data_IF_275273021898
#
_entry.id   IF_275273021898
#
_cell.length_a   1.000
_cell.length_b   1.000
_cell.length_c   1.000
_cell.angle_alpha   90.00
_cell.angle_beta   90.00
_cell.angle_gamma   90.00
#
_symmetry.space_group_name_H-M   'P 1'
#
loop_
_entity.id
_entity.type
_entity.pdbx_description
1 polymer ?
#
# COMPACT_ATOMS: atom_id res chain seq x y z
N UNK A 1 32.39 -23.34 -24.04
CA UNK A 1 32.94 -22.14 -22.75
C UNK A 1 31.85 -21.61 -21.65
N UNK A 2 31.17 -21.08 -22.44
CA UNK A 2 30.02 -20.28 -21.81
C UNK A 2 29.65 -21.00 -20.27
N UNK A 3 29.23 -22.50 -20.91
CA UNK A 3 28.69 -23.36 -19.32
C UNK A 3 29.66 -23.63 -18.15
N UNK A 4 31.16 -23.81 -18.47
CA UNK A 4 31.92 -23.67 -17.16
C UNK A 4 32.06 -22.71 -16.09
N UNK A 5 32.34 -21.43 -17.15
CA UNK A 5 32.12 -20.45 -16.92
C UNK A 5 30.85 -20.05 -15.21
N UNK A 6 29.77 -20.26 -16.24
CA UNK A 6 28.65 -20.08 -14.91
C UNK A 6 28.63 -21.08 -13.67
N UNK A 7 29.24 -22.74 -13.94
CA UNK A 7 29.33 -23.37 -12.89
C UNK A 7 30.38 -22.56 -12.09
N UNK A 8 31.87 -22.22 -12.20
CA UNK A 8 32.19 -21.34 -12.04
C UNK A 8 31.92 -20.29 -10.88
N UNK A 9 30.98 -19.74 -11.73
CA UNK A 9 31.03 -18.24 -11.08
C UNK A 9 29.87 -19.01 -9.55
N UNK A 10 29.15 -19.96 -9.77
CA UNK A 10 28.16 -19.80 -9.33
C UNK A 10 28.77 -20.69 -7.48
N UNK A 11 29.51 -21.79 -8.17
CA UNK A 11 30.09 -21.84 -6.97
C UNK A 11 31.43 -20.98 -6.17
N UNK A 12 31.63 -20.69 -7.01
CA UNK A 12 32.47 -19.45 -6.12
C UNK A 12 31.63 -18.78 -5.15
N UNK A 13 30.44 -18.09 -5.48
CA UNK A 13 29.34 -17.65 -4.55
C UNK A 13 29.13 -17.94 -3.74
N UNK A 14 28.79 -19.34 -3.61
CA UNK A 14 28.43 -20.61 -2.79
C UNK A 14 29.32 -20.60 -1.38
N UNK A 15 31.00 -20.69 -2.38
CA UNK A 15 32.25 -20.89 -1.49
C UNK A 15 32.73 -19.18 -0.51
N UNK A 16 31.91 -18.10 -1.46
CA UNK A 16 32.24 -16.98 -0.49
C UNK A 16 31.10 -17.03 0.85
N UNK A 17 29.98 -17.40 0.05
CA UNK A 17 28.99 -17.10 1.36
C UNK A 17 29.68 -18.08 2.63
N UNK A 18 29.79 -19.34 2.49
CA UNK A 18 30.79 -20.29 3.39
C UNK A 18 31.70 -19.96 3.92
N UNK A 19 32.71 -18.66 3.73
CA UNK A 19 33.82 -17.93 4.20
C UNK A 19 33.43 -17.03 5.09
N UNK A 20 32.28 -16.67 4.67
CA UNK A 20 31.27 -15.24 5.31
C UNK A 20 30.58 -15.23 5.90
N UNK A 21 30.03 -16.37 6.57
CA UNK A 21 28.84 -16.55 6.88
C UNK A 21 28.00 -15.96 7.83
N UNK A 22 28.37 -15.40 9.36
CA UNK A 22 28.40 -14.27 10.28
C UNK A 22 27.37 -13.16 8.85
N UNK A 23 28.52 -12.70 8.27
CA UNK A 23 28.03 -11.26 7.80
C UNK A 23 26.77 -11.77 6.60
N UNK A 24 27.10 -12.89 5.36
CA UNK A 24 25.54 -12.99 4.71
C UNK A 24 24.51 -12.95 5.42
N UNK A 25 24.55 -13.88 6.65
CA UNK A 25 23.33 -14.25 7.43
C UNK A 25 23.05 -12.59 8.13
N UNK A 26 23.29 -11.36 8.37
CA UNK A 26 23.07 -10.57 8.75
C UNK A 26 22.72 -9.71 7.09
N UNK A 27 23.78 -9.50 6.39
CA UNK A 27 22.83 -8.81 4.96
C UNK A 27 21.38 -9.54 4.52
N UNK A 28 21.68 -11.05 4.71
CA UNK A 28 20.17 -11.79 4.22
C UNK A 28 19.06 -11.35 4.95
N UNK A 29 19.11 -11.52 6.42
CA UNK A 29 18.32 -11.38 7.55
C UNK A 29 17.53 -9.68 7.15
N UNK A 30 19.04 -8.50 7.09
CA UNK A 30 18.31 -7.47 7.14
C UNK A 30 17.52 -7.39 5.27
N UNK A 31 17.78 -7.63 4.31
CA UNK A 31 17.04 -7.49 3.55
C UNK A 31 15.93 -8.36 3.50
N UNK A 32 15.60 -9.08 4.44
CA UNK A 32 14.49 -9.95 4.47
C UNK A 32 13.40 -9.03 5.41
N UNK A 33 14.16 -8.59 6.53
CA UNK A 33 13.14 -7.63 7.19
C UNK A 33 12.83 -5.95 6.45
N UNK A 34 13.81 -5.75 5.58
CA UNK A 34 12.95 -4.82 5.02
C UNK A 34 11.78 -5.06 4.09
N UNK A 35 12.05 -6.56 3.24
CA UNK A 35 11.13 -7.03 2.15
C UNK A 35 10.07 -7.19 3.15
N UNK A 36 9.96 -7.63 4.35
CA UNK A 36 8.81 -8.12 4.93
C UNK A 36 8.00 -6.71 5.32
N UNK A 37 8.30 -5.92 6.07
CA UNK A 37 8.16 -4.77 6.03
C UNK A 37 7.23 -3.91 4.86
N UNK A 38 8.29 -3.98 3.42
CA UNK A 38 7.77 -3.54 2.49
C UNK A 38 6.21 -3.88 2.40
N UNK A 39 6.69 -5.85 2.10
CA UNK A 39 5.48 -6.27 1.74
C UNK A 39 4.00 -6.31 2.37
N UNK A 40 4.33 -6.24 4.16
CA UNK A 40 3.29 -5.85 5.10
C UNK A 40 2.83 -4.69 4.72
N UNK A 41 3.72 -3.81 4.74
CA UNK A 41 2.97 -1.96 4.49
C UNK A 41 2.52 -2.16 2.90
N UNK A 42 2.79 -2.87 1.88
CA UNK A 42 1.98 -2.98 0.59
C UNK A 42 0.23 -3.55 0.72
N UNK A 43 0.32 -5.18 1.45
CA UNK A 43 -0.96 -5.54 1.49
C UNK A 43 -1.50 -4.46 3.04
N UNK A 44 -1.16 -4.16 3.43
CA UNK A 44 -1.96 -2.72 4.15
C UNK A 44 -2.78 -2.00 3.61
N UNK A 45 -1.95 -1.18 2.99
CA UNK A 45 -2.26 -0.10 2.01
C UNK A 45 -3.46 -0.56 1.02
N UNK A 46 -3.04 -1.88 0.79
CA UNK A 46 -4.33 -2.22 -0.71
C UNK A 46 -5.38 -2.85 0.39
N UNK A 47 -5.85 -3.42 1.52
CA UNK A 47 -6.63 -3.63 2.09
C UNK A 47 -7.17 -2.50 2.80
N UNK A 48 -6.72 -1.53 2.98
CA UNK A 48 -6.98 -0.07 4.07
C UNK A 48 -7.42 0.66 2.42
N UNK A 49 -7.02 0.69 1.30
CA UNK A 49 -7.98 1.04 -0.33
C UNK A 49 -9.15 0.49 0.02
N UNK A 50 -8.79 -0.80 0.01
CA UNK A 50 -9.95 -1.23 -0.54
C UNK A 50 -11.60 -1.35 0.80
N UNK A 51 -10.36 -1.65 1.97
CA UNK A 51 -11.60 -1.04 3.04
C UNK A 51 -12.36 0.48 2.54
N UNK A 52 -11.43 1.37 2.69
CA UNK A 52 -12.01 2.83 2.45
C UNK A 52 -12.88 2.98 1.13
N UNK A 53 -12.57 2.26 0.01
CA UNK A 53 -13.24 2.22 -0.78
C UNK A 53 -14.69 1.86 -1.16
N UNK A 54 -14.59 0.63 -0.32
CA UNK A 54 -16.08 -0.09 0.03
C UNK A 54 -17.02 0.69 1.34
N UNK A 55 -16.25 1.49 1.94
CA UNK A 55 -16.93 2.65 2.97
C UNK A 55 -17.03 3.87 2.02
N UNK A 56 -16.46 4.14 1.20
CA UNK A 56 -16.77 5.14 0.02
C UNK A 56 -17.81 5.02 -0.77
N UNK A 57 -18.20 4.03 -1.01
CA UNK A 57 -19.25 3.45 -1.94
C UNK A 57 -20.46 4.21 -1.61
N UNK A 58 -20.22 3.85 -0.11
CA UNK A 58 -21.27 4.12 1.24
C UNK A 58 -21.24 6.09 1.71
N UNK A 59 -20.53 6.33 1.19
CA UNK A 59 -20.14 7.65 1.86
C UNK A 59 -20.88 8.59 0.69
N UNK A 60 -22.56 8.54 1.45
CA UNK A 60 -23.42 9.66 1.08
C UNK A 60 -22.89 11.00 1.46
N UNK A 61 -23.27 11.88 0.85
CA UNK A 61 -23.58 13.17 1.05
C UNK A 61 -24.83 13.45 1.41
N UNK A 62 -25.17 13.74 2.40
CA UNK A 62 -26.74 14.10 2.99
C UNK A 62 -26.94 15.56 2.85
N UNK A 63 -27.51 16.09 1.59
CA UNK A 63 -28.00 17.49 1.40
C UNK A 63 -29.59 17.65 2.20
N UNK A 64 -29.62 18.38 3.13
CA UNK A 64 -31.07 18.76 4.01
C UNK A 64 -31.41 20.10 2.75
N UNK A 65 -32.62 20.06 2.32
CA UNK A 65 -33.19 21.13 1.62
C UNK A 65 -33.90 21.44 2.51
N UNK A 66 -33.72 23.05 2.78
CA UNK A 66 -35.07 23.97 3.61
C UNK A 66 -36.51 24.06 3.12
N UNK A 67 -36.77 23.86 4.56
CA UNK A 67 -38.49 23.65 4.44
C UNK A 67 -39.22 24.59 4.05
N UNK A 68 -38.42 25.36 3.89
CA UNK A 68 -39.59 26.82 3.17
C UNK A 68 -39.52 26.11 1.25
N UNK A 69 -39.18 25.59 1.12
CA UNK A 69 -38.88 25.36 -0.68
C UNK A 69 -40.33 24.93 -1.70
N UNK A 70 -40.58 25.24 -2.69
CA UNK A 70 -41.18 24.71 -3.04
C UNK A 70 -40.10 23.77 -3.95
N UNK A 71 -41.38 22.87 -4.67
CA UNK A 71 -41.03 21.73 -5.84
C UNK A 71 -40.06 22.08 -6.84
N UNK A 72 -40.65 23.52 -7.37
CA UNK A 72 -39.87 24.19 -8.26
C UNK A 72 -38.31 24.07 -7.77
N UNK A 73 -38.16 24.60 -6.70
CA UNK A 73 -36.67 25.14 -6.56
C UNK A 73 -35.93 24.24 -5.69
N UNK A 74 -36.83 22.89 -5.08
CA UNK A 74 -35.83 21.61 -5.02
C UNK A 74 -35.28 21.10 -5.92
N UNK A 75 -36.29 20.86 -7.03
CA UNK A 75 -35.85 20.63 -8.34
C UNK A 75 -34.94 21.35 -9.17
N UNK A 76 -34.44 22.65 -8.84
CA UNK A 76 -33.58 23.18 -9.43
C UNK A 76 -32.29 23.15 -8.34
N UNK A 77 -32.27 23.51 -7.19
CA UNK A 77 -31.47 22.59 -6.52
C UNK A 77 -30.83 21.28 -6.92
N UNK A 78 -31.39 20.40 -7.23
CA UNK A 78 -31.06 19.10 -7.86
C UNK A 78 -30.33 19.40 -9.25
N UNK A 79 -29.97 20.36 -9.96
CA UNK A 79 -29.81 20.21 -11.13
C UNK A 79 -28.24 21.23 -11.11
N UNK A 80 -28.42 22.26 -10.00
CA UNK A 80 -27.29 22.63 -9.17
C UNK A 80 -26.37 21.48 -8.76
N UNK A 81 -26.70 20.24 -8.11
CA UNK A 81 -26.76 19.83 -7.44
C UNK A 81 -25.30 18.47 -8.70
N UNK A 82 -25.88 18.45 -9.65
CA UNK A 82 -25.65 17.39 -10.35
C UNK A 82 -24.54 18.23 -11.79
N UNK A 83 -24.53 19.31 -12.01
CA UNK A 83 -23.60 20.47 -12.29
C UNK A 83 -22.26 20.56 -11.55
N UNK A 84 -22.38 19.60 -10.51
CA UNK A 84 -20.83 20.41 -9.39
C UNK A 84 -19.63 19.58 -10.12
N UNK A 85 -18.90 19.75 -10.12
CA UNK A 85 -17.51 19.03 -10.31
C UNK A 85 -17.25 18.31 -9.08
N UNK A 86 -17.01 16.81 -9.56
CA UNK A 86 -16.70 15.75 -8.46
C UNK A 86 -17.88 15.01 -8.21
N UNK A 87 -19.33 15.52 -7.95
CA UNK A 87 -20.55 14.67 -8.14
C UNK A 87 -20.33 14.04 -9.13
N UNK A 88 -21.08 12.39 -8.83
CA UNK A 88 -20.81 11.35 -9.67
C UNK A 88 -22.43 11.06 -10.04
N UNK A 89 -23.28 11.46 -9.00
CA UNK A 89 -24.63 10.39 -8.38
C UNK A 89 -25.65 11.76 -7.79
N UNK A 90 -26.71 11.84 -7.81
CA UNK A 90 -27.89 12.44 -6.61
C UNK A 90 -29.03 10.91 -6.71
N UNK A 91 -29.53 11.44 -5.88
CA UNK A 91 -30.96 10.36 -5.21
C UNK A 91 -31.18 11.31 -4.59
N UNK A 92 -33.00 11.49 -5.09
CA UNK A 92 -33.75 12.28 -4.19
C UNK A 92 -34.71 11.25 -3.36
N UNK A 93 -34.50 11.53 -2.14
CA UNK A 93 -35.25 11.34 -0.94
C UNK A 93 -36.04 12.31 -0.34
N UNK A 94 -37.54 12.10 -1.04
CA UNK A 94 -38.72 12.97 -0.16
C UNK A 94 -38.95 12.12 1.68
N UNK A 95 -39.57 13.65 2.02
CA UNK A 95 -39.15 13.13 3.75
C UNK A 95 -40.09 12.30 3.95
N UNK A 96 -41.18 11.32 3.36
CA UNK A 96 -42.11 10.07 3.75
C UNK A 96 -41.30 9.46 3.55
N UNK A 97 -40.17 9.18 2.82
CA UNK A 97 -39.15 7.90 2.40
C UNK A 97 -38.52 8.17 3.67
N UNK A 98 -37.41 9.33 3.86
CA UNK A 98 -36.56 9.58 4.62
C UNK A 98 -37.64 8.73 6.17
N UNK A 99 -38.05 8.89 6.42
CA UNK A 99 -39.25 8.69 7.96
C UNK A 99 -39.69 6.91 7.48
N UNK A 100 -39.53 6.31 6.45
CA UNK A 100 -39.69 4.97 6.43
C UNK A 100 -38.59 4.48 6.47
N UNK A 101 -37.42 5.05 5.94
CA UNK A 101 -35.85 4.34 6.19
C UNK A 101 -35.51 4.45 7.70
N UNK A 102 -35.23 5.38 8.28
CA UNK A 102 -35.57 5.58 9.86
C UNK A 102 -36.45 4.20 10.76
N UNK A 103 -37.51 4.48 10.46
CA UNK A 103 -38.52 3.42 11.55
C UNK A 103 -37.90 2.15 11.11
N UNK A 104 -37.42 1.61 9.69
CA UNK A 104 -37.28 0.26 9.09
C UNK A 104 -35.69 -0.04 9.55
N UNK A 105 -34.62 0.59 10.04
CA UNK A 105 -33.23 0.69 10.75
C UNK A 105 -33.25 0.33 11.92
N UNK A 106 -34.62 0.96 12.86
CA UNK A 106 -34.56 1.12 14.02
C UNK A 106 -34.92 -0.41 15.22
N UNK A 107 -35.99 -1.27 13.88
CA UNK A 107 -35.97 -2.67 14.22
C UNK A 107 -37.18 -2.07 15.45
N UNK A 108 -38.04 -0.99 16.19
CA UNK A 108 -38.23 -0.62 17.03
C UNK A 108 -39.56 0.10 16.51
N UNK A 109 -40.64 0.00 16.62
CA UNK A 109 -42.55 0.70 16.37
C UNK A 109 -42.46 1.38 16.83
N UNK A 110 -41.91 2.06 18.10
CA UNK A 110 -42.03 2.45 19.19
C UNK A 110 -41.66 4.24 19.15
N UNK A 111 -40.37 3.78 18.16
CA UNK A 111 -39.43 5.77 17.84
C UNK A 111 -40.89 6.46 16.45
N UNK A 112 -41.15 5.77 16.28
CA UNK A 112 -42.39 6.02 14.67
C UNK A 112 -43.53 6.52 15.70
N UNK A 113 -44.51 6.20 16.83
CA UNK A 113 -45.13 6.21 17.32
C UNK A 113 -45.23 7.17 18.59
N UNK A 114 -43.75 7.56 18.87
CA UNK A 114 -43.33 8.78 19.64
C UNK A 114 -43.40 10.43 18.92
N UNK A 115 -43.34 10.19 17.60
CA UNK A 115 -42.45 11.33 16.86
C UNK A 115 -44.08 12.11 16.38
N UNK A 116 -45.07 11.65 16.87
CA UNK A 116 -46.60 12.38 16.17
C UNK A 116 -46.96 12.55 14.42
N UNK A 117 -47.94 13.12 14.58
CA UNK A 117 -48.72 13.30 12.90
C UNK A 117 -48.32 14.21 12.27
N UNK A 118 -46.94 14.67 12.57
CA UNK A 118 -45.87 15.87 11.87
C UNK A 118 -44.28 15.20 11.45
N UNK A 119 -44.56 14.98 10.45
CA UNK A 119 -42.85 14.40 9.65
C UNK A 119 -42.03 15.50 10.21
N UNK A 120 -40.70 15.47 10.89
CA UNK A 120 -39.78 16.10 11.45
C UNK A 120 -39.10 16.47 10.63
N UNK A 121 -38.85 15.17 8.86
CA UNK A 121 -37.44 15.33 8.44
C UNK A 121 -37.93 16.11 7.36
N UNK A 122 -36.85 16.81 7.01
CA UNK A 122 -37.07 17.78 5.85
C UNK A 122 -36.73 16.56 4.52
N UNK A 123 -36.80 16.96 3.21
CA UNK A 123 -36.48 17.03 1.71
C UNK A 123 -34.86 16.45 1.76
N UNK A 124 -34.28 15.17 1.37
CA UNK A 124 -32.73 15.39 1.22
C UNK A 124 -32.18 14.64 0.05
N UNK A 125 -31.02 15.62 -0.54
CA UNK A 125 -30.68 14.70 -1.55
C UNK A 125 -29.66 14.17 -1.16
N UNK A 126 -29.09 12.73 -1.69
CA UNK A 126 -28.34 11.74 -1.15
C UNK A 126 -26.64 12.18 -2.38
N UNK A 127 -25.90 12.32 -2.51
CA UNK A 127 -24.82 12.99 -3.35
C UNK A 127 -23.66 11.93 -3.15
N UNK A 128 -23.55 11.13 -4.13
CA UNK A 128 -22.12 9.97 -4.26
C UNK A 128 -21.18 11.32 -5.09
N UNK A 129 -19.77 10.99 -4.49
CA UNK A 129 -18.45 11.80 -5.32
C UNK A 129 -17.59 10.80 -6.00
N UNK A 130 -17.47 11.21 -7.02
CA UNK A 130 -16.54 10.81 -7.76
C UNK A 130 -14.85 10.12 -6.96
N UNK A 131 -14.30 11.56 -6.44
CA UNK A 131 -13.26 10.49 -5.62
C UNK A 131 -13.39 11.23 -4.10
N UNK A 132 -13.54 10.23 -3.34
CA UNK A 132 -13.91 10.40 -2.19
C UNK A 132 -12.89 11.26 -1.59
N UNK A 133 -11.31 11.55 -1.29
CA UNK A 133 -10.59 12.41 -1.07
C UNK A 133 -11.23 14.12 -1.09
N UNK A 134 -12.13 14.21 -2.22
CA UNK A 134 -12.55 15.52 -2.24
C UNK A 134 -14.18 15.75 -1.67
N UNK A 135 -14.40 14.37 -1.07
CA UNK A 135 -16.28 14.67 -0.14
C UNK A 135 -15.98 15.81 0.64
N UNK A 136 -14.83 16.26 1.52
CA UNK A 136 -14.77 17.51 1.87
C UNK A 136 -14.44 18.75 1.76
N UNK A 137 -14.22 18.74 0.01
CA UNK A 137 -14.41 20.14 -1.01
C UNK A 137 -15.68 19.87 -1.42
N UNK A 138 -16.32 18.93 -2.35
CA UNK A 138 -17.23 18.54 -2.52
C UNK A 138 -18.61 19.01 -1.29
N UNK A 139 -18.66 18.79 0.03
CA UNK A 139 -19.62 19.29 0.55
C UNK A 139 -18.96 20.28 1.14
N UNK A 140 -18.29 21.44 1.01
CA UNK A 140 -18.01 22.87 1.40
C UNK A 140 -18.69 23.48 0.28
N UNK A 141 -18.62 23.39 -0.78
CA UNK A 141 -19.24 23.87 -1.97
C UNK A 141 -20.82 23.41 -2.18
N UNK A 142 -21.38 22.26 -1.91
CA UNK A 142 -22.47 22.41 -2.01
C UNK A 142 -23.45 23.01 -0.32
N UNK A 143 -22.70 23.22 0.60
CA UNK A 143 -23.05 24.25 1.89
C UNK A 143 -23.20 25.39 2.01
N UNK A 144 -22.66 25.95 0.48
CA UNK A 144 -22.65 27.32 -0.11
C UNK A 144 -23.71 27.54 -0.78
N UNK A 145 -24.12 26.48 -1.55
CA UNK A 145 -25.57 26.41 -2.52
C UNK A 145 -26.68 27.13 -1.79
N UNK A 146 -27.44 28.26 -2.27
CA UNK A 146 -29.16 28.50 -1.85
C UNK A 146 -30.09 27.55 -1.52
N UNK A 147 -30.88 27.66 -0.95
CA UNK A 147 -31.85 26.62 -0.56
C UNK A 147 -30.96 25.27 0.33
N UNK A 148 -29.94 25.10 0.68
CA UNK A 148 -29.35 24.27 1.12
C UNK A 148 -29.51 24.02 2.99
N UNK A 149 -30.62 23.61 3.87
CA UNK A 149 -30.36 23.87 5.50
C UNK A 149 -28.89 23.28 6.29
N UNK A 150 -28.40 22.44 5.58
CA UNK A 150 -27.27 21.52 6.28
C UNK A 150 -26.87 20.06 5.29
N UNK A 151 -25.50 20.14 5.22
CA UNK A 151 -25.00 19.41 4.62
C UNK A 151 -23.93 18.21 5.32
N UNK A 152 -25.10 17.30 5.82
CA UNK A 152 -23.98 15.64 6.87
C UNK A 152 -23.27 14.73 5.65
N UNK A 153 -22.06 14.80 6.00
CA UNK A 153 -21.05 13.93 5.75
C UNK A 153 -20.30 13.16 6.53
N UNK A 154 -19.88 11.76 6.25
CA UNK A 154 -18.90 11.27 7.27
C UNK A 154 -17.46 11.89 8.01
N UNK A 155 -17.53 13.41 7.63
CA UNK A 155 -16.38 13.91 8.50
C UNK A 155 -15.78 13.42 9.37
N UNK A 156 -16.48 12.53 10.39
CA UNK A 156 -15.80 12.47 11.81
C UNK A 156 -15.45 11.18 12.02
N UNK A 157 -15.49 10.27 10.77
CA UNK A 157 -14.80 9.01 10.37
C UNK A 157 -14.25 9.05 9.63
N UNK A 158 -14.50 9.72 8.59
CA UNK A 158 -13.65 9.85 7.06
C UNK A 158 -11.57 10.45 7.23
N UNK A 159 -12.21 11.34 7.97
CA UNK A 159 -11.02 12.45 7.90
C UNK A 159 -9.76 11.55 9.02
N UNK A 160 -9.97 11.17 10.18
CA UNK A 160 -9.33 10.22 10.63
C UNK A 160 -8.61 8.98 10.11
N UNK A 161 -9.46 8.61 9.27
CA UNK A 161 -9.24 6.85 8.67
C UNK A 161 -7.89 7.89 7.14
N UNK A 162 -8.76 8.47 6.59
CA UNK A 162 -7.45 9.13 5.65
C UNK A 162 -6.51 9.89 5.85
N UNK A 163 -6.31 10.48 7.18
CA UNK A 163 -5.33 11.00 7.82
C UNK A 163 -4.65 9.52 8.54
N UNK A 164 -5.05 8.78 9.04
CA UNK A 164 -4.32 7.69 9.54
C UNK A 164 -3.41 6.84 8.60
N UNK A 165 -4.20 6.70 7.23
CA UNK A 165 -3.55 5.83 6.22
C UNK A 165 -2.39 6.38 5.46
N UNK A 166 -2.47 8.07 5.30
CA UNK A 166 -1.53 8.91 4.97
C UNK A 166 -0.52 8.93 5.48
N UNK A 167 -0.74 8.97 7.46
CA UNK A 167 0.38 8.42 7.87
C UNK A 167 0.96 7.49 7.75
N UNK A 168 0.69 6.18 7.59
CA UNK A 168 0.93 5.12 7.88
C UNK A 168 1.67 5.10 6.31
N UNK A 169 1.38 5.06 5.42
CA UNK A 169 1.86 5.38 4.21
C UNK A 169 3.40 5.83 4.45
N UNK A 170 3.44 6.97 4.76
CA UNK A 170 4.92 7.77 4.96
C UNK A 170 6.08 7.10 6.24
N UNK A 171 5.26 6.52 7.24
CA UNK A 171 6.03 5.40 8.04
C UNK A 171 6.27 4.45 7.51
N UNK A 172 6.06 3.77 6.90
CA UNK A 172 5.99 2.71 5.66
C UNK A 172 7.31 2.47 4.94
N UNK A 173 7.21 3.89 4.14
CA UNK A 173 7.67 4.17 3.24
C UNK A 173 9.35 5.01 3.72
N UNK A 174 9.25 5.72 5.13
CA UNK A 174 10.51 5.63 5.40
C UNK A 174 11.39 4.55 6.37
N UNK A 175 10.74 3.74 6.85
CA UNK A 175 10.69 2.52 7.08
C UNK A 175 11.27 1.52 6.44
N UNK A 176 11.01 1.24 5.07
CA UNK A 176 11.87 0.37 4.41
C UNK A 176 12.83 1.40 3.86
N UNK A 177 13.49 2.58 3.57
CA UNK A 177 13.82 3.44 3.55
C UNK A 177 15.19 2.87 4.32
N UNK A 178 14.94 3.08 5.10
CA UNK A 178 16.50 3.14 6.28
C UNK A 178 16.33 1.53 6.54
N UNK A 179 15.73 0.70 6.06
CA UNK A 179 16.33 -0.93 5.77
C UNK A 179 16.62 -1.25 4.74
N UNK A 180 16.47 -0.83 3.77
CA UNK A 180 17.63 -0.83 2.00
C UNK A 180 19.17 0.30 2.76
N UNK A 181 18.77 1.36 3.07
CA UNK A 181 20.01 1.94 3.08
C UNK A 181 21.26 1.20 4.40
N UNK A 182 20.45 0.31 5.42
CA UNK A 182 21.11 -0.70 6.11
C UNK A 182 21.64 -1.95 5.57
N UNK A 183 20.90 -2.58 4.39
CA UNK A 183 20.90 -3.43 4.07
C UNK A 183 21.95 -3.62 2.57
N UNK A 184 21.98 -2.08 2.00
CA UNK A 184 23.26 -2.10 1.38
C UNK A 184 24.54 -1.38 1.74
N UNK A 185 24.65 -0.85 3.24
CA UNK A 185 25.66 -0.80 4.22
C UNK A 185 26.64 -2.54 4.12
N UNK A 186 25.12 -3.16 4.97
CA UNK A 186 25.88 -4.53 4.81
C UNK A 186 26.32 -5.41 4.14
N UNK A 187 25.72 -5.34 2.97
CA UNK A 187 26.28 -5.61 1.70
C UNK A 187 27.56 -5.23 1.31
N UNK A 188 27.67 -4.16 1.13
CA UNK A 188 28.44 -3.55 0.75
C UNK A 188 30.29 -3.90 1.86
N UNK A 189 29.77 -4.23 2.99
CA UNK A 189 31.16 -4.44 3.96
C UNK A 189 31.17 -6.22 4.01
N UNK A 190 30.14 -6.25 3.48
CA UNK A 190 30.82 -8.27 3.22
C UNK A 190 31.89 -8.20 1.71
N UNK A 191 31.24 -7.67 0.71
CA UNK A 191 31.38 -7.54 -0.54
C UNK A 191 33.15 -7.07 -0.45
N UNK A 192 33.20 -5.91 0.30
CA UNK A 192 34.32 -5.44 0.76
C UNK A 192 35.63 -6.49 1.39
N UNK A 193 35.02 -7.43 2.43
CA UNK A 193 35.75 -8.25 3.23
C UNK A 193 36.06 -9.44 2.42
N UNK A 194 35.14 -9.88 1.57
CA UNK A 194 35.41 -10.84 0.62
C UNK A 194 36.45 -10.39 -0.40
N UNK A 195 36.37 -9.57 -0.97
CA UNK A 195 37.29 -8.63 -2.41
C UNK A 195 38.60 -8.64 -1.66
N UNK A 196 39.01 -7.86 0.02
CA UNK A 196 40.05 -7.82 0.81
C UNK A 196 40.48 -9.33 0.51
N UNK A 197 39.88 -10.63 0.84
CA UNK A 197 40.43 -11.98 1.49
C UNK A 197 40.98 -12.38 -0.25
N UNK A 198 40.79 -12.14 -1.10
CA UNK A 198 40.76 -12.38 -2.33
C UNK A 198 41.84 -11.78 -3.35
N UNK A 199 42.44 -10.51 -2.37
CA UNK A 199 43.14 -9.86 -3.16
C UNK A 199 44.59 -10.15 -3.99
N UNK A 200 45.00 -11.07 -3.52
CA UNK A 200 46.13 -11.52 -4.50
C UNK A 200 45.78 -12.03 -5.69
N UNK A 201 44.61 -12.97 -5.73
CA UNK A 201 43.97 -13.48 -6.86
C UNK A 201 43.73 -12.77 -7.94
N UNK A 202 42.84 -11.67 -7.35
CA UNK A 202 42.38 -10.85 -8.15
C UNK A 202 43.69 -9.90 -8.83
N UNK A 203 44.75 -9.44 -8.29
CA UNK A 203 45.90 -9.19 -8.57
C UNK A 203 46.51 -9.81 -10.03
N UNK A 204 46.54 -11.10 -9.73
CA UNK A 204 47.26 -12.26 -10.46
C UNK A 204 46.58 -12.17 -12.05
N UNK A 205 44.68 -12.17 -11.72
CA UNK A 205 44.07 -12.10 -12.82
C UNK A 205 44.25 -10.62 -13.56
N UNK A 206 44.45 -9.69 -12.86
CA UNK A 206 44.56 -8.58 -13.28
C UNK A 206 45.85 -8.39 -14.70
N UNK A 207 46.87 -9.24 -13.95
CA UNK A 207 48.47 -8.94 -14.63
C UNK A 207 48.58 -9.79 -16.05
N UNK A 208 47.22 -11.10 -15.65
CA UNK A 208 47.09 -11.91 -16.78
C UNK A 208 45.99 -11.52 -18.03
N UNK A 209 45.57 -10.15 -17.84
CA UNK A 209 45.02 -9.48 -18.47
C UNK A 209 43.84 -9.36 -18.39
N UNK A 210 43.06 -9.79 -17.27
CA UNK A 210 41.46 -9.93 -17.47
C UNK A 210 40.87 -8.33 -17.37
N UNK A 211 39.39 -8.70 -17.62
CA UNK A 211 38.68 -7.51 -17.96
C UNK A 211 37.87 -7.03 -16.29
N UNK A 212 38.06 -6.07 -16.33
CA UNK A 212 37.51 -5.37 -14.65
C UNK A 212 36.14 -6.02 -14.79
N UNK A 213 35.49 -5.78 -15.90
CA UNK A 213 33.65 -6.88 -15.99
C UNK A 213 33.81 -7.97 -15.33
N UNK A 214 34.51 -8.80 -15.55
CA UNK A 214 35.07 -10.29 -15.29
C UNK A 214 35.43 -10.25 -13.95
N UNK A 215 36.19 -9.69 -13.14
CA UNK A 215 36.48 -9.52 -11.92
C UNK A 215 35.33 -8.84 -11.47
N UNK A 216 34.58 -8.35 -11.54
CA UNK A 216 33.15 -7.72 -10.96
C UNK A 216 32.42 -8.47 -10.81
N UNK A 217 31.68 -9.04 -11.86
CA UNK A 217 30.46 -9.86 -12.08
C UNK A 217 30.13 -11.03 -11.19
N UNK A 218 31.16 -11.70 -10.08
CA UNK A 218 31.06 -12.63 -9.03
C UNK A 218 30.25 -11.96 -8.14
N UNK A 219 31.00 -10.65 -7.69
CA UNK A 219 30.40 -10.10 -6.35
C UNK A 219 29.07 -9.48 -6.45
N UNK A 220 29.01 -9.20 -8.16
CA UNK A 220 27.48 -8.68 -8.37
C UNK A 220 26.29 -9.68 -8.03
N UNK A 221 26.78 -11.08 -8.91
CA UNK A 221 26.04 -12.52 -8.28
C UNK A 221 25.90 -12.84 -6.99
N UNK A 222 26.94 -12.34 -6.26
CA UNK A 222 26.54 -12.70 -4.97
C UNK A 222 25.52 -11.15 -3.84
N UNK A 223 25.79 -10.32 -4.42
CA UNK A 223 24.57 -9.77 -3.69
C UNK A 223 23.82 -9.85 -4.56
N UNK A 224 23.39 -10.15 -5.18
CA UNK A 224 21.75 -10.18 -5.74
C UNK A 224 21.78 -11.61 -5.24
N UNK A 225 22.10 -12.97 -5.32
CA UNK A 225 22.09 -13.86 -4.39
C UNK A 225 21.39 -13.69 -2.63
N UNK A 226 22.33 -12.82 -1.93
CA UNK A 226 21.60 -12.21 -0.93
C UNK A 226 20.73 -11.86 -1.17
N UNK A 227 20.27 -11.22 -1.99
CA UNK A 227 18.96 -10.58 -2.05
C UNK A 227 17.72 -10.98 -1.94
N UNK A 228 18.07 -12.01 -3.03
CA UNK A 228 17.33 -13.18 -3.84
C UNK A 228 16.55 -13.54 -2.33
N UNK A 229 17.54 -14.49 -1.62
CA UNK A 229 17.62 -15.79 -0.44
C UNK A 229 16.55 -14.85 0.65
N UNK A 230 16.74 -13.36 0.87
CA UNK A 230 16.06 -13.10 1.71
C UNK A 230 15.02 -12.15 1.29
N UNK A 231 14.80 -11.97 -0.31
CA UNK A 231 13.15 -12.14 -0.88
C UNK A 231 12.86 -13.09 -0.61
N UNK A 232 12.90 -13.91 -0.83
CA UNK A 232 12.25 -15.46 -1.16
C UNK A 232 11.88 -15.57 0.45
N UNK A 233 12.55 -15.77 1.74
CA UNK A 233 12.73 -15.86 2.64
C UNK A 233 11.38 -14.74 3.26
N UNK A 234 11.32 -13.53 2.72
CA UNK A 234 10.35 -12.38 3.34
C UNK A 234 9.03 -13.06 2.24
N UNK A 235 8.90 -13.60 1.10
CA UNK A 235 7.61 -13.70 0.45
C UNK A 235 7.30 -14.66 1.44
N UNK A 236 8.03 -15.54 2.07
CA UNK A 236 7.44 -16.74 2.67
C UNK A 236 6.60 -16.34 4.39
N UNK A 237 7.16 -15.43 4.87
CA UNK A 237 6.81 -14.95 6.09
C UNK A 237 5.72 -14.27 5.61
N UNK A 238 5.62 -13.25 4.71
CA UNK A 238 4.67 -11.94 4.28
C UNK A 238 3.54 -13.26 3.42
N UNK A 239 3.30 -14.30 2.81
CA UNK A 239 2.97 -14.91 2.01
C UNK A 239 1.42 -15.57 2.73
N UNK A 240 2.41 -16.11 4.02
CA UNK A 240 1.58 -17.13 4.79
C UNK A 240 1.19 -16.15 5.96
N UNK A 241 1.72 -15.33 6.12
CA UNK A 241 1.30 -14.07 7.01
C UNK A 241 0.14 -13.43 6.38
N UNK A 242 0.09 -13.21 5.26
CA UNK A 242 -0.78 -12.52 4.72
C UNK A 242 -2.50 -13.78 4.73
N UNK A 243 -2.64 -14.98 4.13
CA UNK A 243 -3.12 -15.65 4.17
C UNK A 243 -3.76 -16.17 5.45
N UNK A 244 -3.21 -16.40 6.48
CA UNK A 244 -3.51 -16.86 7.97
C UNK A 244 -4.20 -15.53 8.53
N UNK A 245 -3.76 -14.25 8.37
CA UNK A 245 -4.16 -13.52 8.94
C UNK A 245 -5.86 -13.24 7.63
N UNK A 246 -5.37 -13.05 6.60
CA UNK A 246 -6.56 -12.84 5.73
C UNK A 246 -7.83 -13.58 6.03
N UNK A 247 -7.74 -15.08 6.14
CA UNK A 247 -8.68 -16.21 7.10
C UNK A 247 -9.06 -15.84 8.70
N UNK A 248 -8.60 -15.36 9.35
CA UNK A 248 -8.44 -14.80 10.57
C UNK A 248 -10.07 -13.85 10.60
N UNK A 249 -9.68 -13.17 9.86
CA UNK A 249 -10.26 -11.45 9.47
C UNK A 249 -11.74 -11.85 8.79
N UNK A 250 -11.77 -13.08 8.43
CA UNK A 250 -12.74 -13.06 7.26
C UNK A 250 -13.77 -14.40 8.27
N UNK A 251 -12.87 -14.82 8.56
CA UNK A 251 -13.88 -16.12 9.31
C UNK A 251 -14.59 -15.03 11.37
N UNK A 252 -13.64 -14.18 11.58
CA UNK A 252 -14.28 -13.39 13.00
C UNK A 252 -15.02 -11.95 12.68
N UNK A 253 -14.85 -11.24 10.91
CA UNK A 253 -15.17 -10.19 10.87
C UNK A 253 -16.04 -10.43 9.25
N UNK A 254 -16.93 -11.04 8.86
CA UNK A 254 -17.91 -11.82 7.86
C UNK A 254 -17.65 -10.97 7.00
N UNK A 255 -18.09 -9.11 7.14
CA UNK A 255 -18.79 -8.14 6.80
C UNK A 255 -17.54 -7.36 6.50
N UNK A 256 -16.24 -7.76 6.96
CA UNK A 256 -15.31 -6.72 6.69
C UNK A 256 -14.33 -7.51 5.22
N UNK A 257 -14.66 -6.43 4.19
CA UNK A 257 -14.09 -6.49 3.00
C UNK A 257 -12.51 -7.11 2.59
N UNK A 258 -11.94 -8.12 2.18
CA UNK A 258 -10.04 -8.32 2.72
C UNK A 258 -10.21 -8.43 1.16
N UNK A 259 -8.97 -7.71 0.88
CA UNK A 259 -8.28 -8.33 -1.00
C UNK A 259 -7.93 -9.82 -1.50
N UNK A 260 -8.76 -10.64 -2.08
CA UNK A 260 -8.52 -12.10 -2.24
C UNK A 260 -8.19 -12.21 -3.42
N UNK A 261 -7.38 -11.19 -4.26
CA UNK A 261 -7.30 -11.36 -5.89
C UNK A 261 -5.79 -11.98 -5.99
N UNK A 262 -5.54 -13.44 -6.14
CA UNK A 262 -4.58 -13.91 -6.51
C UNK A 262 -3.72 -13.60 -7.45
N UNK A 263 -4.11 -13.00 -8.32
CA UNK A 263 -2.93 -12.61 -9.29
C UNK A 263 -2.49 -11.39 -8.51
N UNK A 264 -3.32 -10.24 -8.09
CA UNK A 264 -2.82 -9.23 -7.77
C UNK A 264 -1.42 -9.75 -6.50
N UNK A 265 -2.07 -10.65 -5.80
CA UNK A 265 -0.80 -10.71 -4.47
C UNK A 265 0.39 -11.39 -5.03
N UNK A 266 -0.02 -12.40 -6.05
CA UNK A 266 1.21 -12.71 -6.57
C UNK A 266 1.88 -12.03 -7.29
N UNK A 267 1.34 -11.19 -8.16
CA UNK A 267 2.47 -9.54 -9.07
C UNK A 267 3.08 -8.84 -7.22
N UNK A 268 2.53 -8.81 -5.85
CA UNK A 268 3.29 -8.14 -5.37
C UNK A 268 4.26 -9.46 -4.58
N UNK A 269 3.91 -10.10 -4.70
CA UNK A 269 5.16 -10.96 -3.81
C UNK A 269 6.02 -11.12 -4.79
N UNK A 270 6.05 -10.96 -6.31
CA UNK A 270 6.58 -11.31 -7.07
C UNK A 270 7.80 -10.01 -7.36
N UNK A 271 7.03 -8.73 -6.68
CA UNK A 271 7.67 -7.09 -6.71
C UNK A 271 8.59 -7.36 -5.71
N UNK A 272 8.38 -7.97 -4.37
CA UNK A 272 9.10 -8.44 -3.45
C UNK A 272 10.66 -8.65 -3.96
N UNK A 273 10.98 -10.20 -4.25
CA UNK A 273 12.06 -11.01 -4.77
C UNK A 273 12.85 -9.90 -6.05
N UNK A 274 12.11 -9.00 -7.16
CA UNK A 274 12.56 -8.50 -7.71
C UNK A 274 13.62 -7.09 -7.27
N UNK A 275 12.55 -6.51 -6.29
CA UNK A 275 13.32 -5.73 -5.25
C UNK A 275 14.36 -5.91 -4.20
N UNK A 276 14.34 -6.92 -3.75
CA UNK A 276 15.45 -7.75 -3.14
C UNK A 276 16.45 -7.76 -3.88
N UNK A 277 16.68 -8.26 -5.01
CA UNK A 277 17.56 -8.62 -6.04
C UNK A 277 18.20 -7.24 -6.41
N UNK A 278 17.32 -6.46 -6.43
CA UNK A 278 17.68 -4.94 -7.04
C UNK A 278 18.65 -4.55 -5.78
N UNK A 279 18.37 -4.52 -4.73
CA UNK A 279 19.10 -4.08 -3.32
C UNK A 279 20.71 -5.04 -3.37
N UNK A 280 20.35 -6.10 -3.25
CA UNK A 280 21.61 -7.12 -3.22
C UNK A 280 22.53 -6.89 -4.75
N UNK A 281 22.05 -6.22 -5.53
CA UNK A 281 23.30 -5.88 -6.91
C UNK A 281 23.20 -4.12 -6.82
N UNK A 282 22.07 -3.55 -6.44
CA UNK A 282 23.10 -2.49 -5.95
C UNK A 282 23.90 -2.18 -5.04
N UNK A 283 23.83 -2.82 -3.77
CA UNK A 283 24.75 -2.78 -2.29
C UNK A 283 26.37 -3.22 -3.47
N UNK A 284 26.39 -4.23 -3.97
CA UNK A 284 27.16 -4.90 -4.67
C UNK A 284 28.28 -4.09 -5.91
N UNK A 285 27.51 -3.55 -6.33
CA UNK A 285 27.90 -1.89 -7.55
C UNK A 285 28.48 -0.92 -6.75
N UNK A 286 28.06 -0.42 -5.53
CA UNK A 286 27.80 0.27 -4.90
C UNK A 286 29.99 0.40 -3.90
N UNK A 287 30.39 -1.20 -3.61
CA UNK A 287 31.08 -1.55 -2.93
C UNK A 287 32.45 -1.73 -3.75
N UNK A 288 32.15 -2.33 -5.20
CA UNK A 288 33.12 -2.45 -6.36
C UNK A 288 33.39 -1.09 -6.74
N UNK A 289 32.63 -0.21 -6.78
CA UNK A 289 32.82 1.23 -7.36
C UNK A 289 33.60 2.18 -7.04
N UNK A 290 33.91 1.73 -5.65
CA UNK A 290 34.49 2.49 -4.17
C UNK A 290 36.31 1.53 -4.56
N UNK A 291 36.49 0.61 -4.90
CA UNK A 291 37.53 -0.09 -4.44
C UNK A 291 38.55 -0.42 -5.61
N UNK A 292 37.28 -0.71 -7.09
CA UNK A 292 38.59 -1.10 -8.21
C UNK A 292 38.73 0.55 -9.42
N UNK A 293 39.09 1.69 -8.45
CA UNK A 293 39.46 3.01 -9.10
C UNK A 293 41.00 2.73 -8.92
N UNK A 294 41.18 1.87 -9.69
CA UNK A 294 43.01 1.53 -9.63
C UNK A 294 43.21 0.78 -10.74
#
# INVERSE_FOLDING_TARGET
MALNSVEYIFREVFNSIRRNVWLSIASVLTVMISMVILGASVFFLLNASNLASNFESELEIAVFAQDDLNSADVKALGERLTDLAGVDTIEFVPKDQALKNFTGSLNSTTIAADLGDTNPFPDKYTVHVVDPQQVENVAGQITELTGVDNVVYGKNLVEPLLKFTKWLRWAGTTVVGLFAIASLILISLNIKMNVFSRRKEIEIMKLVGASNAFIRWPFILEGMFLGLVGGLLAILLVGFGYDWLADYIQTTLAFMPVVNETELIGKVLGSIVLLGMGIGAAGSVISLRRFLKV
#
